data_IF_054909209376
#
_entry.id   IF_054909209376
#
_cell.length_a   1.000
_cell.length_b   1.000
_cell.length_c   1.000
_cell.angle_alpha   90.00
_cell.angle_beta   90.00
_cell.angle_gamma   90.00
#
_symmetry.space_group_name_H-M   'P 1'
#
loop_
_entity.id
_entity.type
_entity.pdbx_description
1 polymer ?
#
# COMPACT_ATOMS: atom_id res chain seq x y z
N UNK A 1 -16.05 -1.67 5.19
CA UNK A 1 -14.87 -2.50 4.52
C UNK A 1 -13.48 -1.83 4.81
N UNK A 2 -12.99 -2.49 4.98
CA UNK A 2 -11.11 -1.82 5.41
C UNK A 2 -10.13 -2.00 4.28
N UNK A 3 -9.94 -0.82 3.81
CA UNK A 3 -8.77 -0.75 2.67
C UNK A 3 -8.00 -0.58 3.09
N UNK A 4 -6.64 -1.08 3.38
CA UNK A 4 -5.19 -0.18 3.44
C UNK A 4 -4.66 -0.01 2.40
N UNK A 5 -3.71 1.24 2.22
CA UNK A 5 -3.01 1.51 0.84
C UNK A 5 -1.66 1.71 2.10
N UNK A 6 -1.29 0.72 0.78
CA UNK A 6 0.31 1.01 1.53
C UNK A 6 1.71 1.57 0.35
N UNK A 7 2.16 2.45 0.31
CA UNK A 7 3.11 2.81 -0.73
C UNK A 7 4.16 2.32 -1.09
N UNK A 8 4.67 1.63 -1.58
CA UNK A 8 5.96 0.75 -2.01
C UNK A 8 7.35 1.64 -1.51
N UNK A 9 8.03 0.95 -0.74
CA UNK A 9 9.01 1.49 0.17
C UNK A 9 10.07 2.27 -0.82
N UNK A 10 11.52 2.64 -0.18
CA UNK A 10 12.25 3.52 -0.85
C UNK A 10 12.96 2.37 -1.63
N UNK A 11 13.57 2.78 -3.35
CA UNK A 11 13.28 2.19 -3.95
C UNK A 11 14.51 3.46 -5.04
N UNK A 12 15.67 2.44 -5.24
CA UNK A 12 16.99 2.96 -5.43
C UNK A 12 16.79 4.36 -7.19
N UNK A 13 17.19 5.02 -6.24
CA UNK A 13 17.39 6.59 -7.01
C UNK A 13 18.08 7.33 -6.73
N UNK A 14 19.17 8.54 -7.44
CA UNK A 14 18.89 8.42 -9.04
C UNK A 14 19.87 7.28 -9.22
N UNK A 15 20.64 6.68 -8.85
CA UNK A 15 21.66 5.60 -9.65
C UNK A 15 20.98 4.41 -10.48
N UNK A 16 19.51 4.20 -10.64
CA UNK A 16 19.11 3.29 -11.26
C UNK A 16 19.39 3.55 -13.12
N UNK A 17 19.59 2.96 -13.22
CA UNK A 17 20.31 2.95 -15.08
C UNK A 17 19.41 1.98 -16.22
N UNK A 18 18.32 0.94 -15.25
CA UNK A 18 17.73 0.49 -16.17
C UNK A 18 16.01 0.69 -16.01
N UNK A 19 14.78 0.30 -16.96
CA UNK A 19 13.81 0.27 -16.80
C UNK A 19 13.09 0.85 -15.38
N UNK A 20 11.89 1.53 -15.27
CA UNK A 20 12.13 2.09 -13.99
C UNK A 20 10.84 1.04 -13.55
N UNK A 21 10.36 0.08 -13.99
CA UNK A 21 9.33 -1.25 -13.60
C UNK A 21 10.10 -2.26 -12.70
N UNK A 22 11.37 -1.88 -13.22
CA UNK A 22 12.32 -3.30 -12.53
C UNK A 22 13.07 -2.46 -11.45
N UNK A 23 13.35 -1.20 -11.23
CA UNK A 23 13.45 -0.57 -10.41
C UNK A 23 13.30 -1.27 -8.87
N UNK A 24 14.67 -1.95 -7.85
CA UNK A 24 14.39 -2.35 -6.92
C UNK A 24 14.23 -1.79 -5.42
N UNK A 25 13.50 -2.09 -4.61
CA UNK A 25 13.99 -1.53 -3.14
C UNK A 25 15.09 -1.13 -2.48
N UNK A 26 16.04 -0.07 -1.99
CA UNK A 26 16.69 -0.18 -1.66
C UNK A 26 16.85 -1.11 -0.15
N UNK A 27 18.12 -1.57 0.50
CA UNK A 27 17.89 -1.85 1.59
C UNK A 27 17.30 -0.79 2.73
N UNK A 28 17.69 -0.03 2.44
CA UNK A 28 16.69 0.97 3.52
C UNK A 28 15.63 0.87 3.39
N UNK A 29 15.28 0.83 2.30
CA UNK A 29 13.65 0.66 1.34
C UNK A 29 12.95 -0.56 2.56
N UNK A 30 13.79 -1.67 2.20
CA UNK A 30 13.52 -2.73 2.79
C UNK A 30 13.02 -2.64 4.25
N UNK A 31 14.46 -2.35 4.68
CA UNK A 31 14.46 -2.25 6.34
C UNK A 31 13.11 -1.65 6.72
N UNK A 32 12.74 -0.22 6.44
CA UNK A 32 11.66 0.90 6.62
C UNK A 32 10.37 -0.40 6.61
N UNK A 33 10.27 -1.01 5.24
CA UNK A 33 8.76 -1.75 4.75
C UNK A 33 9.15 -2.73 6.22
N UNK A 34 10.07 -3.65 6.49
CA UNK A 34 9.82 -4.43 7.33
C UNK A 34 9.53 -4.10 9.06
N UNK A 35 10.19 -2.70 9.48
CA UNK A 35 9.64 -1.75 10.59
C UNK A 35 8.30 -1.90 10.79
N UNK A 36 7.84 -1.00 9.32
CA UNK A 36 6.36 -0.53 9.25
C UNK A 36 5.50 -2.18 9.45
N UNK A 37 5.74 -3.48 8.44
CA UNK A 37 5.12 -4.25 8.77
C UNK A 37 4.84 -5.06 10.29
N UNK A 38 6.08 -5.01 10.90
CA UNK A 38 6.30 -5.14 12.32
C UNK A 38 5.07 -4.59 13.50
N UNK A 39 5.28 -3.26 12.94
CA UNK A 39 4.20 -1.97 13.71
C UNK A 39 2.59 -2.32 13.83
N UNK A 40 2.36 -2.71 12.22
CA UNK A 40 1.21 -3.14 11.86
C UNK A 40 0.50 -4.17 12.63
N UNK A 41 2.03 -5.44 12.77
CA UNK A 41 1.43 -6.71 13.08
C UNK A 41 1.07 -6.26 14.94
N UNK A 42 1.65 -5.88 15.30
CA UNK A 42 1.60 -5.01 16.68
C UNK A 42 -0.13 -4.20 16.80
N UNK A 43 -0.09 -3.74 15.83
CA UNK A 43 -1.78 -3.04 16.20
C UNK A 43 -2.48 -4.05 15.82
N UNK A 44 -2.53 -4.95 15.37
CA UNK A 44 -3.16 -6.15 15.02
C UNK A 44 -3.88 -6.31 13.78
N UNK A 45 -3.78 -5.66 12.86
CA UNK A 45 -3.29 -5.23 11.48
C UNK A 45 -3.42 -6.60 10.87
N UNK A 46 -4.96 -7.47 10.13
CA UNK A 46 -4.95 -8.71 9.83
C UNK A 46 -5.55 -8.46 8.77
N UNK A 47 -4.77 -8.37 7.42
CA UNK A 47 -5.40 -8.03 5.91
C UNK A 47 -6.02 -9.44 5.65
N UNK A 48 -7.33 -9.97 5.34
CA UNK A 48 -7.73 -11.24 4.61
C UNK A 48 -6.63 -10.94 3.10
N UNK A 49 -6.42 -10.33 2.92
CA UNK A 49 -5.56 -9.97 1.77
C UNK A 49 -4.68 -9.13 1.06
N UNK A 50 -3.45 -9.46 0.65
CA UNK A 50 -2.55 -8.54 -0.27
C UNK A 50 -2.58 -8.30 -1.57
N UNK A 51 -3.06 -7.25 -2.39
CA UNK A 51 -2.82 -7.51 -3.50
C UNK A 51 -1.83 -5.81 -3.72
N UNK A 52 -0.85 -6.48 -4.65
CA UNK A 52 0.20 -5.33 -5.53
C UNK A 52 0.14 -4.89 -6.50
N UNK A 53 0.60 -4.16 -7.00
CA UNK A 53 1.47 -3.73 -8.50
C UNK A 53 2.42 -4.60 -8.81
N UNK A 54 2.40 -5.06 -10.22
CA UNK A 54 3.26 -5.65 -10.52
C UNK A 54 4.82 -5.42 -10.38
N UNK A 55 4.72 -4.33 -10.77
CA UNK A 55 6.31 -3.05 -10.79
C UNK A 55 7.08 -3.58 -8.81
N UNK A 56 8.15 -3.74 -9.87
CA UNK A 56 9.37 -4.61 -8.44
C UNK A 56 9.48 -3.55 -7.22
N UNK A 57 9.54 -2.95 -6.96
CA UNK A 57 9.06 -2.04 -5.58
C UNK A 57 8.23 -2.36 -4.98
N UNK A 58 7.18 -2.29 -5.07
CA UNK A 58 5.55 -2.63 -5.00
C UNK A 58 5.62 -4.06 -4.63
N UNK A 59 5.97 -5.31 -5.13
CA UNK A 59 5.70 -6.84 -5.44
C UNK A 59 6.55 -7.14 -4.10
N UNK A 60 7.68 -6.22 -3.72
CA UNK A 60 8.95 -6.37 -3.49
C UNK A 60 8.34 -5.88 -1.74
N UNK A 61 7.97 -4.84 -1.69
CA UNK A 61 7.21 -4.27 -0.03
C UNK A 61 5.83 -5.20 0.27
N UNK A 62 5.13 -5.79 -0.59
CA UNK A 62 4.06 -6.44 -0.43
C UNK A 62 4.65 -7.75 0.10
N UNK A 63 5.61 -8.29 -0.46
CA UNK A 63 6.15 -9.31 -0.40
C UNK A 63 7.22 -9.48 1.40
N UNK A 64 7.48 -8.57 1.70
CA UNK A 64 8.08 -8.44 2.78
C UNK A 64 6.50 -8.40 4.30
N UNK A 65 5.30 -7.27 3.64
CA UNK A 65 4.71 -7.01 4.45
C UNK A 65 3.67 -8.33 4.38
N UNK A 66 3.40 -9.03 3.29
CA UNK A 66 2.92 -10.50 3.52
C UNK A 66 3.80 -11.75 4.51
N UNK A 67 4.58 -11.92 4.32
CA UNK A 67 5.86 -12.63 5.33
C UNK A 67 5.19 -12.08 6.55
N UNK A 68 5.60 -11.19 6.87
CA UNK A 68 5.29 -10.24 8.49
C UNK A 68 4.16 -10.69 9.06
N UNK A 69 2.66 -10.67 8.19
CA UNK A 69 1.80 -10.20 8.86
C UNK A 69 1.06 -11.72 8.26
N UNK A 70 1.97 -12.51 7.86
CA UNK A 70 1.14 -13.84 7.60
C UNK A 70 0.07 -13.88 6.48
N UNK A 71 -0.43 -13.08 5.23
CA UNK A 71 -1.16 -13.11 4.69
C UNK A 71 -0.93 -13.51 3.15
N UNK A 72 -1.51 -14.00 2.31
CA UNK A 72 -1.69 -14.56 1.12
C UNK A 72 -1.60 -12.96 0.28
N UNK A 73 -0.84 -13.06 -1.07
CA UNK A 73 -0.08 -12.03 -1.98
C UNK A 73 -1.15 -12.61 -2.92
N UNK A 74 -1.30 -11.61 -3.85
CA UNK A 74 -1.67 -11.82 -4.86
C UNK A 74 -1.11 -10.22 -5.63
N UNK A 75 -0.76 -10.41 -7.20
CA UNK A 75 -0.55 -9.41 -8.02
C UNK A 75 -1.92 -9.08 -8.79
N UNK A 76 -1.94 -7.61 -9.30
CA UNK A 76 -2.94 -7.35 -9.79
C UNK A 76 -2.62 -6.42 -11.40
N UNK A 77 -2.60 -6.16 -12.13
CA UNK A 77 -2.19 -5.17 -13.10
C UNK A 77 -2.79 -3.75 -12.80
N UNK A 78 -4.25 -3.82 -12.53
CA UNK A 78 -5.12 -2.61 -11.86
C UNK A 78 -4.29 -1.83 -11.11
N UNK A 79 -3.47 -2.25 -10.44
CA UNK A 79 -2.50 -1.55 -9.43
C UNK A 79 -1.28 -1.10 -10.13
N UNK A 80 -0.70 -1.22 -11.45
CA UNK A 80 -0.19 -0.38 -12.16
C UNK A 80 0.01 1.50 -12.11
N UNK A 81 0.56 1.95 -12.05
CA UNK A 81 1.17 3.34 -12.13
C UNK A 81 -0.59 3.86 -13.19
N UNK A 82 -1.27 4.93 -13.00
CA UNK A 82 -2.45 5.27 -13.92
C UNK A 82 -3.95 4.83 -12.38
N UNK A 83 -3.56 4.30 -11.38
CA UNK A 83 -4.58 3.63 -10.59
C UNK A 83 -5.61 4.46 -10.07
N UNK A 84 -6.83 4.42 -10.48
CA UNK A 84 -7.83 5.38 -9.72
C UNK A 84 -9.42 4.95 -9.41
N UNK A 85 -10.22 5.07 -9.56
CA UNK A 85 -11.65 4.74 -8.76
C UNK A 85 -12.64 3.76 -9.88
N UNK A 86 -11.66 3.58 -11.27
CA UNK A 86 -12.10 2.62 -11.76
C UNK A 86 -11.62 1.40 -11.48
N UNK A 87 -9.80 1.51 -11.45
CA UNK A 87 -9.61 0.68 -11.25
C UNK A 87 -9.29 0.29 -9.67
N UNK A 88 -9.76 0.81 -8.64
CA UNK A 88 -10.57 0.47 -7.75
C UNK A 88 -11.69 -0.52 -7.90
N UNK A 89 -12.30 -0.25 -8.26
CA UNK A 89 -13.41 -1.00 -8.36
C UNK A 89 -13.88 -2.37 -8.74
N UNK A 90 -12.57 -2.11 -10.10
CA UNK A 90 -11.94 -3.47 -10.83
C UNK A 90 -11.59 -4.34 -9.62
N UNK A 91 -10.43 -3.87 -8.85
CA UNK A 91 -9.61 -4.53 -8.08
C UNK A 91 -10.52 -5.31 -6.76
N UNK A 92 -11.69 -4.54 -6.26
CA UNK A 92 -12.63 -4.73 -5.22
C UNK A 92 -13.60 -6.06 -6.19
N UNK A 93 -13.72 -5.77 -7.00
CA UNK A 93 -14.70 -6.94 -7.51
C UNK A 93 -13.88 -7.91 -7.89
N UNK A 94 -12.86 -8.32 -8.30
CA UNK A 94 -11.61 -9.21 -8.55
C UNK A 94 -11.50 -10.25 -6.98
N UNK A 95 -11.18 -8.95 -6.18
CA UNK A 95 -10.65 -9.52 -4.71
C UNK A 95 -11.58 -9.60 -3.86
N UNK A 96 -12.81 -10.21 -4.02
CA UNK A 96 -13.44 -9.95 -2.47
C UNK A 96 -13.03 -10.08 -1.05
N UNK A 97 -12.78 -9.32 -0.28
CA UNK A 97 -12.27 -9.75 1.34
C UNK A 97 -12.78 -8.50 1.96
N UNK A 98 -13.12 -9.14 2.94
CA UNK A 98 -13.72 -7.91 4.36
C UNK A 98 -12.49 -6.65 5.00
N UNK A 99 -11.00 -7.22 4.75
CA UNK A 99 -9.84 -6.56 4.83
C UNK A 99 -8.88 -6.52 3.98
N UNK A 100 -8.70 -5.69 2.81
CA UNK A 100 -7.80 -5.48 1.74
C UNK A 100 -6.83 -4.35 2.29
N UNK A 101 -5.26 -5.23 1.59
CA UNK A 101 -4.39 -4.61 1.96
C UNK A 101 -3.72 -3.53 0.33
N UNK A 102 -3.62 -2.93 -0.51
CA UNK A 102 -3.55 -2.29 -1.98
C UNK A 102 -1.77 -2.04 -1.35
N UNK A 103 -0.90 -2.48 -2.38
CA UNK A 103 0.16 -2.32 -2.58
C UNK A 103 0.87 -1.63 -3.38
N UNK A 104 1.32 -0.26 -3.93
CA UNK A 104 1.05 0.65 -5.00
C UNK A 104 1.89 2.08 -4.90
N UNK A 105 1.49 2.82 -5.64
CA UNK A 105 2.21 4.33 -6.11
C UNK A 105 1.57 5.17 -5.43
N UNK A 106 2.60 6.41 -5.90
CA UNK A 106 1.94 7.59 -5.55
C UNK A 106 1.75 8.50 -7.14
N UNK A 107 1.08 9.29 -7.35
CA UNK A 107 0.09 9.83 -6.58
C UNK A 107 -1.17 9.49 -6.63
N UNK A 108 -1.24 8.48 -7.47
CA UNK A 108 -2.50 7.48 -7.68
C UNK A 108 -3.06 6.75 -6.53
N UNK A 109 -2.36 6.48 -5.38
CA UNK A 109 -2.89 6.20 -4.03
C UNK A 109 -3.51 7.50 -2.88
N UNK A 110 -3.04 9.01 -2.92
CA UNK A 110 -3.38 9.78 -3.09
C UNK A 110 -4.20 10.32 -3.18
N UNK A 111 -4.64 9.89 -4.53
CA UNK A 111 -5.86 10.74 -5.13
C UNK A 111 -7.02 9.93 -5.01
N UNK A 112 -7.05 8.90 -4.80
CA UNK A 112 -8.24 7.78 -4.64
C UNK A 112 -8.41 8.38 -3.68
N UNK A 113 -7.82 8.17 -1.89
CA UNK A 113 -8.02 8.45 -0.96
C UNK A 113 -8.90 9.53 -1.06
N UNK A 114 -8.44 10.82 -1.58
CA UNK A 114 -8.65 12.03 -1.67
C UNK A 114 -10.52 12.06 -2.27
N UNK A 115 -10.33 10.89 -3.20
CA UNK A 115 -11.93 10.90 -3.86
C UNK A 115 -12.87 10.05 -3.42
N UNK A 116 -12.23 9.33 -2.01
CA UNK A 116 -13.29 8.62 -1.50
C UNK A 116 -13.50 9.35 -0.20
N UNK A 117 -12.88 10.14 0.36
CA UNK A 117 -13.37 10.62 1.85
C UNK A 117 -13.17 12.33 1.92
N UNK A 118 -13.08 12.92 0.80
CA UNK A 118 -12.82 14.41 0.99
C UNK A 118 -11.20 14.77 1.35
N UNK A 119 -10.85 13.96 2.23
CA UNK A 119 -9.60 14.56 2.70
C UNK A 119 -8.59 14.49 1.68
N UNK A 120 -7.20 15.46 2.03
CA UNK A 120 -6.13 15.69 1.25
C UNK A 120 -5.27 15.06 2.23
N UNK A 121 -3.90 14.35 1.94
CA UNK A 121 -3.41 13.38 2.40
C UNK A 121 -1.94 13.71 1.45
N UNK A 122 -0.94 13.07 2.09
CA UNK A 122 0.56 12.85 1.90
C UNK A 122 1.02 11.35 2.22
N UNK A 123 0.85 11.00 1.50
CA UNK A 123 1.45 9.13 1.56
C UNK A 123 2.95 8.88 1.27
N UNK A 124 3.59 9.19 2.35
CA UNK A 124 5.51 9.02 2.35
C UNK A 124 5.30 7.28 1.96
N UNK A 125 6.94 7.16 1.07
CA UNK A 125 7.18 5.89 0.60
C UNK A 125 6.63 4.54 2.16
N UNK A 126 6.46 3.57 1.96
CA UNK A 126 6.45 2.68 2.65
C UNK A 126 5.37 3.12 4.08
N UNK A 127 4.53 4.54 3.89
CA UNK A 127 3.43 4.97 4.54
C UNK A 127 2.07 4.14 4.21
N UNK A 128 1.10 3.86 5.27
CA UNK A 128 0.20 3.44 5.37
C UNK A 128 -1.25 4.09 5.41
N UNK A 129 -2.08 4.19 4.46
CA UNK A 129 -3.87 5.20 4.89
C UNK A 129 -4.60 3.96 5.42
N UNK A 130 -5.71 3.75 6.28
CA UNK A 130 -6.50 2.80 6.37
C UNK A 130 -7.70 3.56 6.07
N UNK A 131 -8.84 3.13 4.77
CA UNK A 131 -9.78 3.79 4.82
C UNK A 131 -11.00 2.43 5.13
N UNK A 132 -11.55 3.10 5.63
CA UNK A 132 -13.31 2.15 6.18
C UNK A 132 -14.11 2.87 4.86
N UNK A 133 -14.42 2.16 3.51
CA UNK A 133 -15.56 2.27 2.69
C UNK A 133 -16.50 1.47 2.66
N UNK A 134 -17.96 1.79 2.32
CA UNK A 134 -18.47 1.16 2.27
C UNK A 134 -18.72 0.55 0.23
N UNK A 135 -18.80 -0.48 -0.45
CA UNK A 135 -18.06 -1.27 -1.44
C UNK A 135 -19.51 -0.36 -2.42
N UNK A 136 -20.45 -0.41 -2.11
CA UNK A 136 -21.33 -0.14 -2.40
C UNK A 136 -21.78 1.37 -2.79
N UNK A 137 -21.13 2.61 -2.56
CA UNK A 137 -21.18 3.67 -2.28
C UNK A 137 -20.09 4.72 -2.32
N UNK A 138 -19.71 5.02 -3.54
CA UNK A 138 -17.94 5.10 -3.44
C UNK A 138 -17.49 6.23 -2.46
N UNK A 139 -17.90 6.11 -1.44
CA UNK A 139 -17.24 6.82 0.05
C UNK A 139 -16.93 6.38 1.03
N UNK A 140 -16.02 7.17 1.45
CA UNK A 140 -15.28 6.27 3.14
C UNK A 140 -14.63 7.30 3.76
N UNK A 141 -14.13 6.98 4.77
CA UNK A 141 -13.71 7.57 5.82
C UNK A 141 -12.38 7.26 6.04
N UNK A 142 -11.27 8.01 5.86
CA UNK A 142 -10.21 8.18 6.36
C UNK A 142 -9.54 7.54 7.73
N UNK A 143 -9.55 7.19 8.43
CA UNK A 143 -9.29 6.24 9.80
C UNK A 143 -7.97 6.58 10.34
N UNK A 144 -7.14 6.62 9.69
CA UNK A 144 -5.70 6.89 10.14
C UNK A 144 -4.52 6.78 9.04
N UNK A 145 -3.72 7.60 9.21
CA UNK A 145 -2.47 7.89 8.22
C UNK A 145 -1.29 7.87 9.18
N UNK A 146 -0.24 6.27 8.58
CA UNK A 146 0.84 6.19 9.42
C UNK A 146 1.43 6.39 8.57
N UNK A 147 2.95 7.55 8.68
CA UNK A 147 4.28 7.47 8.11
C UNK A 147 5.44 6.74 8.91
N UNK A 148 6.11 5.43 7.96
CA UNK A 148 7.11 5.24 8.12
C UNK A 148 8.21 5.38 10.04
N UNK A 149 8.32 6.68 9.82
CA UNK A 149 8.78 7.77 10.77
C UNK A 149 8.13 7.15 12.43
N UNK A 150 6.72 6.66 12.47
CA UNK A 150 6.41 6.36 13.72
C UNK A 150 6.73 5.07 13.90
N UNK A 151 6.83 4.37 12.69
CA UNK A 151 7.37 2.91 13.36
C UNK A 151 9.05 2.49 14.07
N UNK A 152 9.73 3.60 13.94
CA UNK A 152 11.07 3.70 14.56
C UNK A 152 10.84 3.66 16.03
N UNK A 153 11.70 2.56 16.49
CA UNK A 153 11.75 2.67 17.71
C UNK A 153 12.29 4.00 18.64
N UNK A 154 11.84 4.76 19.70
CA UNK A 154 12.85 5.93 20.11
C UNK A 154 13.79 5.29 20.62
N UNK A 155 15.21 5.85 20.12
CA UNK A 155 16.26 5.64 20.39
C UNK A 155 16.19 5.47 22.14
#
# INVERSE_FOLDING_TARGET
MQLYFLRHGEADWPHWNKPDDERPLTDFGKKEVRQVAKFLDRLKVRPDLIVTSPLLRASQTAKTAAEQLKTKLREDEALAPGFGMKELKTVLDRHRAKVLMLVGHEPDFSSVVSALTGASLKLSKAGVALVDIDPEAEQGRLLWLFPPKLARKSK
#
